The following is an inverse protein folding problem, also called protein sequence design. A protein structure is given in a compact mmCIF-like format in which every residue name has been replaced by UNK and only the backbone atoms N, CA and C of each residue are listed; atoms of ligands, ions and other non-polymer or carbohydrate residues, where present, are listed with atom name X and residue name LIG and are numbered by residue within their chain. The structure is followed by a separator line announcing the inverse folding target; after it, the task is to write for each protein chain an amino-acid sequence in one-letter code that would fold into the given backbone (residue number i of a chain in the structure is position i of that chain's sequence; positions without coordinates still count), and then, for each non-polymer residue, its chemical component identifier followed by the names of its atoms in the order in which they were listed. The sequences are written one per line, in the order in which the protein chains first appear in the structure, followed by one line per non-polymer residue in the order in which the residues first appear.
data_IF_930243212027
#
_entry.id   IF_930243212027
#
_cell.length_a   1.000
_cell.length_b   1.000
_cell.length_c   1.000
_cell.angle_alpha   90.00
_cell.angle_beta   90.00
_cell.angle_gamma   90.00
#
_symmetry.space_group_name_H-M   'P 1'
#
loop_
_entity.id
_entity.type
_entity.pdbx_description
1 polymer ?
#
# COMPACT_ATOMS: atom_id res chain seq x y z
N UNK A 1 -16.26 -23.54 -9.15
CA UNK A 1 -17.27 -22.62 -7.83
C UNK A 1 -16.55 -20.90 -8.25
N UNK A 2 -17.68 -20.37 -7.43
CA UNK A 2 -17.66 -19.02 -7.43
C UNK A 2 -16.39 -18.33 -6.56
N UNK A 3 -16.07 -19.30 -5.72
CA UNK A 3 -14.82 -18.59 -5.14
C UNK A 3 -13.77 -18.42 -5.65
N UNK A 4 -13.66 -19.52 -6.42
CA UNK A 4 -11.96 -19.89 -7.35
C UNK A 4 -12.07 -18.91 -8.22
N UNK A 5 -13.00 -18.41 -8.78
CA UNK A 5 -12.94 -17.57 -10.29
C UNK A 5 -12.63 -15.87 -9.43
N UNK A 6 -12.87 -15.68 -8.58
CA UNK A 6 -12.23 -14.66 -7.59
C UNK A 6 -11.07 -14.85 -7.13
N UNK A 7 -10.73 -15.93 -6.73
CA UNK A 7 -9.08 -16.33 -6.33
C UNK A 7 -8.23 -16.09 -7.47
N UNK A 8 -8.83 -16.44 -8.79
CA UNK A 8 -7.52 -16.23 -9.69
C UNK A 8 -7.48 -14.68 -10.16
N UNK A 9 -8.37 -14.36 -10.24
CA UNK A 9 -8.47 -12.77 -10.59
C UNK A 9 -7.75 -12.18 -9.47
N UNK A 10 -8.38 -12.30 -8.43
CA UNK A 10 -7.24 -11.55 -7.11
C UNK A 10 -5.64 -11.61 -7.49
N UNK A 11 -5.63 -12.97 -7.23
CA UNK A 11 -4.16 -13.64 -7.48
C UNK A 11 -3.58 -12.96 -8.84
N UNK A 12 -4.17 -12.63 -9.69
CA UNK A 12 -3.54 -11.76 -11.53
C UNK A 12 -3.79 -10.36 -11.08
N UNK A 13 -4.36 -9.37 -10.14
CA UNK A 13 -4.33 -8.46 -9.51
C UNK A 13 -3.14 -8.03 -8.75
N UNK A 14 -2.80 -8.96 -7.94
CA UNK A 14 -1.88 -9.07 -6.97
C UNK A 14 -0.45 -8.96 -8.03
N UNK A 15 -0.11 -9.91 -9.19
CA UNK A 15 0.97 -9.88 -9.89
C UNK A 15 1.11 -8.74 -10.69
N UNK A 16 0.13 -7.74 -11.42
CA UNK A 16 0.09 -6.88 -11.87
C UNK A 16 0.64 -5.60 -11.13
N UNK A 17 0.64 -5.75 -9.59
CA UNK A 17 0.88 -4.40 -9.21
C UNK A 17 2.18 -5.36 -8.77
N UNK A 18 2.40 -6.01 -8.59
CA UNK A 18 3.82 -6.61 -8.17
C UNK A 18 4.86 -6.08 -9.38
N UNK A 19 4.55 -6.43 -10.64
CA UNK A 19 5.10 -6.11 -12.15
C UNK A 19 5.03 -5.13 -12.73
N UNK A 20 4.52 -4.12 -11.87
CA UNK A 20 3.69 -2.14 -12.39
C UNK A 20 5.63 -1.27 -12.54
N UNK A 21 5.73 -0.86 -13.83
CA UNK A 21 7.07 -0.14 -14.15
C UNK A 21 7.16 0.12 -12.34
N UNK A 22 8.55 0.71 -12.18
CA UNK A 22 8.85 1.91 -11.21
C UNK A 22 7.66 2.88 -10.92
N UNK A 23 7.79 3.41 -12.33
CA UNK A 23 6.67 5.08 -12.16
C UNK A 23 5.52 4.83 -11.52
N UNK A 24 5.08 3.70 -12.18
CA UNK A 24 3.53 3.70 -11.72
C UNK A 24 3.26 3.06 -10.46
N UNK A 25 4.40 2.19 -9.74
CA UNK A 25 4.20 1.67 -8.59
C UNK A 25 4.86 2.88 -7.99
N UNK A 26 5.32 3.81 -7.78
CA UNK A 26 5.80 4.57 -6.83
C UNK A 26 4.49 5.16 -7.01
N UNK A 27 4.00 5.69 -7.90
CA UNK A 27 2.79 6.40 -8.15
C UNK A 27 1.48 6.34 -6.99
N UNK A 28 1.72 4.83 -7.12
CA UNK A 28 0.33 4.00 -6.49
C UNK A 28 1.07 4.44 -4.70
N UNK A 29 2.16 3.81 -4.45
CA UNK A 29 2.60 3.93 -3.16
C UNK A 29 2.62 5.24 -2.63
N UNK A 30 2.66 6.47 -3.38
CA UNK A 30 2.71 7.55 -2.91
C UNK A 30 1.47 7.89 -2.36
N UNK A 31 0.21 7.61 -3.19
CA UNK A 31 -1.52 7.58 -3.14
C UNK A 31 -1.37 6.74 -1.55
N UNK A 32 -0.99 6.03 -1.49
CA UNK A 32 -1.34 5.08 -0.57
C UNK A 32 -0.75 5.68 1.18
N UNK A 33 0.60 6.45 0.96
CA UNK A 33 0.68 6.99 2.03
C UNK A 33 0.11 8.38 2.47
N UNK A 34 -0.02 9.19 1.08
CA UNK A 34 -1.12 10.10 1.24
C UNK A 34 -2.50 10.06 2.11
N UNK A 35 -2.88 8.70 1.73
CA UNK A 35 -3.97 8.21 2.49
C UNK A 35 -3.93 7.77 4.07
N UNK A 36 -2.85 6.96 4.02
CA UNK A 36 -2.73 6.39 5.11
C UNK A 36 -1.87 7.28 6.35
N UNK A 37 -1.18 8.73 5.65
CA UNK A 37 -0.37 8.88 7.08
C UNK A 37 -1.40 10.33 7.86
N UNK A 38 -0.85 10.10 9.17
CA UNK A 38 -1.44 10.37 10.33
C UNK A 38 -0.92 11.45 10.77
N UNK A 39 0.15 11.31 11.29
CA UNK A 39 1.45 12.48 11.92
C UNK A 39 2.35 12.91 11.43
N UNK A 40 2.66 12.97 9.98
CA UNK A 40 4.00 12.75 9.18
C UNK A 40 5.28 12.63 9.79
N UNK A 41 5.13 11.95 10.84
CA UNK A 41 6.72 11.20 11.40
C UNK A 41 6.84 10.02 11.46
N UNK A 42 6.17 9.32 10.65
CA UNK A 42 5.49 8.10 11.08
C UNK A 42 7.20 6.80 9.92
N UNK A 43 7.81 5.83 10.53
CA UNK A 43 9.00 4.97 9.40
C UNK A 43 7.79 4.46 8.56
N UNK A 44 8.53 4.50 7.62
CA UNK A 44 8.13 3.77 6.23
C UNK A 44 9.06 1.90 6.45
N UNK A 45 8.46 0.63 6.45
CA UNK A 45 8.78 -0.21 6.47
C UNK A 45 8.52 -0.70 5.04
N UNK A 46 9.33 -1.58 4.31
CA UNK A 46 9.13 -1.90 2.99
C UNK A 46 10.18 -3.66 3.08
N UNK A 47 9.70 -4.50 1.84
CA UNK A 47 10.19 -5.39 2.03
C UNK A 47 11.52 -5.62 1.63
N UNK A 48 12.29 -6.88 2.06
CA UNK A 48 13.57 -7.27 1.75
C UNK A 48 13.99 -7.13 0.45
N UNK A 49 13.23 -6.95 -0.19
CA UNK A 49 14.03 -7.41 -1.71
C UNK A 49 13.57 -5.90 -2.71
N UNK A 50 12.65 -4.88 -1.88
CA UNK A 50 12.17 -4.20 -2.30
C UNK A 50 13.31 -3.08 -2.19
N UNK A 51 13.18 -2.26 -3.62
CA UNK A 51 14.41 -1.50 -4.20
C UNK A 51 14.20 -0.16 -4.79
N UNK A 52 12.97 -0.13 -4.77
CA UNK A 52 12.23 1.27 -5.91
C UNK A 52 11.52 2.24 -4.57
N UNK A 53 11.69 1.97 -2.98
CA UNK A 53 10.99 3.17 -2.31
C UNK A 53 12.18 2.75 -1.29
N UNK A 54 12.22 4.24 -1.22
CA UNK A 54 14.07 4.38 -1.16
C UNK A 54 14.16 5.89 -0.10
N UNK A 55 14.95 6.40 0.57
CA UNK A 55 14.88 7.54 1.39
C UNK A 55 14.23 8.67 0.11
N UNK A 56 14.90 8.78 -1.12
CA UNK A 56 15.19 9.82 -2.06
C UNK A 56 13.16 9.65 -2.60
N UNK A 57 12.92 9.12 -2.71
CA UNK A 57 11.64 8.60 -2.90
C UNK A 57 10.64 9.41 -1.64
N UNK A 58 10.84 9.05 -0.57
CA UNK A 58 9.86 9.24 0.55
C UNK A 58 9.99 11.39 0.59
N UNK A 59 11.29 11.74 0.23
CA UNK A 59 11.40 12.98 0.22
C UNK A 59 11.07 13.85 -1.00
N UNK A 60 10.74 13.03 -1.75
CA UNK A 60 9.98 14.00 -3.00
C UNK A 60 8.28 14.17 -2.43
N UNK A 61 8.31 12.53 -1.20
CA UNK A 61 6.65 12.95 -0.77
C UNK A 61 6.54 14.08 -0.11
N UNK A 62 8.19 14.34 0.98
CA UNK A 62 8.20 15.38 1.82
C UNK A 62 7.36 17.02 1.13
N UNK A 63 7.81 16.85 0.07
CA UNK A 63 7.46 18.14 -0.50
C UNK A 63 6.31 18.71 -0.32
N UNK A 64 5.62 17.75 -0.68
CA UNK A 64 3.59 17.77 -0.91
C UNK A 64 3.21 17.93 0.47
N UNK A 65 3.33 16.55 1.19
CA UNK A 65 2.83 16.85 2.66
C UNK A 65 3.62 17.50 3.48
N UNK A 66 4.29 18.71 3.54
CA UNK A 66 4.83 19.61 4.18
C UNK A 66 4.14 20.87 4.28
N UNK A 67 3.08 20.61 3.16
CA UNK A 67 1.96 21.68 3.40
C UNK A 67 1.17 21.33 4.20
N UNK A 68 0.89 20.20 4.74
CA UNK A 68 -0.30 19.25 5.92
C UNK A 68 0.88 19.54 7.02
N UNK A 69 2.00 20.11 7.10
CA UNK A 69 2.43 19.72 8.65
C UNK A 69 2.95 18.27 8.95
N UNK A 70 2.57 17.27 7.67
CA UNK A 70 3.14 16.22 7.65
C UNK A 70 4.33 15.20 6.97
N UNK A 71 5.52 15.93 7.04
CA UNK A 71 6.70 15.94 5.76
C UNK A 71 7.73 15.12 6.68
N UNK A 72 8.01 14.45 7.58
CA UNK A 72 8.91 13.83 8.40
C UNK A 72 8.82 12.21 8.30
N UNK A 73 8.05 11.74 7.21
CA UNK A 73 8.39 10.48 7.17
C UNK A 73 9.56 9.87 6.89
N UNK A 74 10.26 8.73 7.38
CA UNK A 74 11.67 7.88 7.66
C UNK A 74 11.63 6.75 7.12
N UNK A 75 12.61 6.22 6.01
CA UNK A 75 12.76 4.50 5.89
C UNK A 75 13.17 3.97 7.00
N UNK A 76 12.60 2.60 7.07
CA UNK A 76 12.86 2.14 8.79
C UNK A 76 14.02 1.32 8.23
N UNK A 77 14.91 1.03 9.01
CA UNK A 77 15.96 0.15 8.89
C UNK A 77 16.14 -1.09 9.07
N UNK A 78 14.47 -1.51 9.72
CA UNK A 78 13.95 -2.97 9.35
C UNK A 78 13.04 -3.19 8.82
N UNK A 79 13.52 -4.18 7.58
CA UNK A 79 12.69 -4.88 6.26
C UNK A 79 11.92 -6.09 6.92
N UNK A 80 10.71 -6.09 6.60
CA UNK A 80 9.78 -7.53 6.59
C UNK A 80 9.82 -8.27 5.61
N UNK A 81 9.34 -9.41 5.42
CA UNK A 81 8.76 -10.25 4.33
C UNK A 81 7.64 -10.12 3.56
N UNK A 82 7.70 -9.24 2.74
CA UNK A 82 6.27 -8.81 2.46
C UNK A 82 6.28 -8.51 0.66
N UNK A 83 5.82 -9.09 -0.10
CA UNK A 83 6.44 -9.28 -1.58
C UNK A 83 5.93 -7.73 -2.47
N UNK A 84 5.18 -6.75 -1.26
CA UNK A 84 4.86 -5.41 -1.89
C UNK A 84 4.36 -4.53 -1.53
N UNK A 85 4.29 -3.06 -1.11
CA UNK A 85 3.67 -2.55 -0.69
C UNK A 85 4.45 -1.75 0.47
N UNK A 86 3.66 -0.92 1.84
CA UNK A 86 4.70 -0.83 3.10
C UNK A 86 3.46 -0.58 3.94
N UNK A 87 4.48 -0.46 4.82
CA UNK A 87 3.83 -0.80 6.26
C UNK A 87 4.24 0.86 6.65
N UNK A 88 3.45 1.64 7.43
CA UNK A 88 3.50 3.08 8.69
C UNK A 88 3.91 2.74 9.72
N UNK A 89 4.48 2.82 10.23
CA UNK A 89 4.55 3.04 12.04
C UNK A 89 4.39 4.14 12.75
N UNK A 90 3.95 4.17 13.77
CA UNK A 90 3.90 5.40 14.38
C UNK A 90 3.66 5.11 15.80
N UNK A 91 4.82 4.76 17.02
CA UNK A 91 4.56 4.54 18.59
C UNK A 91 4.03 3.34 18.61
N UNK A 92 2.62 3.04 18.58
CA UNK A 92 2.10 1.81 18.60
C UNK A 92 0.86 1.84 17.81
N UNK A 93 0.97 2.77 16.65
CA UNK A 93 -0.22 2.66 15.34
C UNK A 93 0.92 2.24 14.66
N UNK A 94 0.17 0.85 13.48
CA UNK A 94 0.52 0.38 12.70
C UNK A 94 -0.04 -0.34 11.34
N UNK A 95 0.14 0.65 10.46
CA UNK A 95 -0.92 0.62 9.17
C UNK A 95 -0.06 -0.01 8.12
N UNK A 96 -0.87 -0.99 7.84
CA UNK A 96 -0.69 -2.18 6.93
C UNK A 96 -1.23 -1.78 5.19
N UNK A 97 -0.20 -1.40 4.49
CA UNK A 97 -0.82 -0.86 3.25
C UNK A 97 0.18 -1.69 2.31
N UNK A 98 0.49 -3.10 2.99
CA UNK A 98 1.16 -4.31 1.16
C UNK A 98 0.09 -4.79 0.43
N UNK A 99 0.52 -5.13 -0.24
CA UNK A 99 0.18 -5.32 -1.59
C UNK A 99 -1.38 -6.77 -1.04
N UNK A 100 -0.87 -7.89 -0.73
CA UNK A 100 -1.83 -8.66 -0.01
C UNK A 100 -2.82 -8.13 0.68
N UNK A 101 -3.03 -6.55 1.66
CA UNK A 101 -3.98 -6.65 2.32
C UNK A 101 -4.92 -5.47 1.02
N UNK A 102 -4.34 -4.92 0.37
CA UNK A 102 -4.83 -3.93 -0.69
C UNK A 102 -5.80 -4.87 -1.14
N UNK A 103 -5.37 -6.06 -1.71
CA UNK A 103 -5.72 -7.14 -2.90
C UNK A 103 -6.93 -7.69 -1.88
N UNK A 104 -6.98 -7.73 -0.50
CA UNK A 104 -8.02 -8.55 0.53
C UNK A 104 -9.32 -7.33 0.44
N UNK A 105 -9.27 -6.17 0.86
CA UNK A 105 -10.02 -5.34 0.42
C UNK A 105 -10.95 -5.06 -0.20
N UNK A 106 -10.16 -5.20 -1.29
CA UNK A 106 -10.72 -5.15 -2.77
C UNK A 106 -11.68 -5.67 -2.97
N UNK A 107 -11.46 -7.13 -2.87
CA UNK A 107 -11.94 -8.20 -3.29
C UNK A 107 -13.41 -8.04 -1.75
N UNK A 108 -13.24 -8.01 -0.47
CA UNK A 108 -14.20 -7.54 -0.20
C UNK A 108 -15.25 -6.35 -0.04
N UNK A 109 -14.62 -5.86 -0.32
CA UNK A 109 -15.37 -4.54 -1.20
C UNK A 109 -16.65 -4.79 -2.53
N UNK A 110 -15.88 -5.46 -3.34
CA UNK A 110 -16.42 -6.14 -4.60
C UNK A 110 -17.47 -7.39 -4.21
N UNK A 111 -17.35 -8.08 -3.04
CA UNK A 111 -18.12 -8.90 -2.78
C UNK A 111 -19.31 -8.09 -2.05
N UNK A 112 -19.37 -6.93 -1.62
CA UNK A 112 -20.14 -6.50 -1.16
C UNK A 112 -20.99 -5.54 -2.02
N UNK A 113 -20.22 -5.05 -2.84
CA UNK A 113 -21.02 -4.71 -4.19
C UNK A 113 -21.91 -5.50 -4.99
N UNK A 114 -21.37 -6.60 -4.61
CA UNK A 114 -22.07 -7.71 -5.36
C UNK A 114 -23.46 -8.20 -4.54
N UNK A 115 -23.05 -8.29 -3.53
CA UNK A 115 -24.27 -8.74 -3.09
C UNK A 115 -25.80 -7.60 -2.81
N UNK A 116 -24.94 -6.22 -2.40
CA UNK A 116 -25.90 -5.60 -2.68
C UNK A 116 -27.31 -5.29 -4.10
N UNK A 117 -26.41 -5.60 -5.36
CA UNK A 117 -27.38 -5.70 -6.13
C UNK A 117 -27.94 -7.12 -6.39
N UNK A 118 -27.60 -8.11 -5.49
CA UNK A 118 -28.53 -9.24 -6.16
C UNK A 118 -29.78 -9.17 -5.06
N UNK A 119 -29.92 -8.67 -4.32
CA UNK A 119 -30.86 -7.81 -3.54
C UNK A 119 -31.59 -6.96 -3.21
N UNK A 120 -31.35 -6.21 -4.57
CA UNK A 120 -32.03 -4.68 -4.88
C UNK A 120 -33.55 -4.54 -5.22
#
# INVERSE_FOLDING_TARGET
AKGQVLDELFARVKQRIEQMPDGEYLELMKRLIHKSVQTGQEEVIVGRHEGRINQDFLNRIHGELAGQGKGHLRLSSTREDISGGLILTSGKVRINDIVDVLVAQLRDAMEMQLTAELFK
#
